data_IF_865859032541
#
_entry.id   IF_865859032541
#
_cell.length_a   1.000
_cell.length_b   1.000
_cell.length_c   1.000
_cell.angle_alpha   90.00
_cell.angle_beta   90.00
_cell.angle_gamma   90.00
#
_symmetry.space_group_name_H-M   'P 1'
#
loop_
_entity.id
_entity.type
_entity.pdbx_description
1 polymer ?
#
# COMPACT_ATOMS: atom_id res chain seq x y z
N UNK A 1 16.46 -0.92 15.51
CA UNK A 1 15.11 -0.67 14.14
C UNK A 1 15.22 -1.43 12.95
N UNK A 2 14.48 -1.38 12.00
CA UNK A 2 14.26 -1.67 10.82
C UNK A 2 15.18 -0.67 9.83
N UNK A 3 16.16 -0.90 8.95
CA UNK A 3 17.05 0.40 8.50
C UNK A 3 17.73 1.23 9.15
N UNK A 4 17.78 1.02 10.02
CA UNK A 4 18.73 1.61 11.65
C UNK A 4 20.17 2.84 10.84
N UNK A 5 20.75 1.91 9.85
CA UNK A 5 21.79 2.25 8.69
C UNK A 5 21.58 3.86 7.99
N UNK A 6 20.40 3.76 7.18
CA UNK A 6 19.80 4.55 6.43
C UNK A 6 18.73 5.19 6.84
N UNK A 7 18.23 4.79 7.77
CA UNK A 7 16.98 6.18 8.41
C UNK A 7 17.10 6.35 10.31
N UNK A 8 16.89 7.66 10.26
CA UNK A 8 17.72 8.21 11.26
C UNK A 8 16.30 8.11 12.86
N UNK A 9 15.91 6.99 12.45
CA UNK A 9 15.05 6.95 13.87
C UNK A 9 15.34 7.37 15.09
N UNK A 10 16.41 7.26 15.98
CA UNK A 10 16.61 7.31 16.97
C UNK A 10 16.94 9.40 16.76
N UNK A 11 17.19 10.10 16.18
CA UNK A 11 16.54 11.43 16.36
C UNK A 11 15.32 11.91 16.01
N UNK A 12 14.42 10.97 15.13
CA UNK A 12 13.17 11.32 14.73
C UNK A 12 12.57 11.13 16.33
N UNK A 13 12.86 9.71 17.08
CA UNK A 13 12.61 9.73 18.67
C UNK A 13 12.58 10.41 19.55
N UNK A 14 13.98 11.20 19.44
CA UNK A 14 14.54 12.12 20.54
C UNK A 14 13.46 13.26 20.97
N UNK A 15 12.31 13.50 19.76
CA UNK A 15 11.49 14.96 19.53
C UNK A 15 10.55 14.64 20.22
N UNK A 16 10.17 13.00 20.65
CA UNK A 16 8.55 12.95 21.49
C UNK A 16 9.05 12.67 22.71
N UNK A 17 8.27 12.83 23.46
CA UNK A 17 8.19 12.31 24.98
C UNK A 17 6.19 12.17 25.07
N UNK A 18 6.28 11.25 26.25
CA UNK A 18 4.78 11.38 26.90
C UNK A 18 4.87 12.37 27.99
N UNK A 19 3.58 12.96 27.78
CA UNK A 19 3.22 14.08 28.62
C UNK A 19 1.58 14.08 28.08
N UNK A 20 1.16 15.20 29.42
CA UNK A 20 -0.42 15.14 29.67
C UNK A 20 -0.75 15.95 28.26
N UNK A 21 -2.24 15.26 27.67
CA UNK A 21 -2.56 15.57 26.45
C UNK A 21 -3.56 16.92 27.23
N UNK A 22 -3.57 18.06 26.71
CA UNK A 22 -4.89 19.15 27.02
C UNK A 22 -5.48 18.94 26.34
N UNK A 23 -5.92 17.98 25.52
CA UNK A 23 -7.27 18.12 24.75
C UNK A 23 -8.52 17.19 25.39
N UNK A 24 -8.06 16.70 26.40
CA UNK A 24 -8.71 16.18 27.50
C UNK A 24 -9.20 16.41 28.79
N UNK A 25 -10.49 16.43 29.67
CA UNK A 25 -10.24 16.99 30.81
C UNK A 25 -9.59 16.62 31.76
N UNK A 26 -9.52 14.95 31.79
CA UNK A 26 -8.41 14.24 32.56
C UNK A 26 -7.16 14.04 31.85
N UNK A 27 -6.18 14.87 30.95
CA UNK A 27 -5.61 15.08 30.76
C UNK A 27 -4.52 13.90 30.62
N UNK A 28 -4.76 12.81 30.08
CA UNK A 28 -4.25 11.57 29.95
C UNK A 28 -2.72 12.00 29.49
N UNK A 29 -1.65 10.78 29.93
CA UNK A 29 -0.26 10.52 29.41
C UNK A 29 -0.59 10.22 28.14
N UNK A 30 0.17 10.65 27.23
CA UNK A 30 0.44 10.12 25.47
C UNK A 30 1.78 11.01 25.29
N UNK A 31 1.67 9.91 23.72
CA UNK A 31 3.11 10.11 23.19
C UNK A 31 2.41 11.13 22.39
N UNK A 32 3.76 12.73 22.31
CA UNK A 32 3.46 13.95 21.49
C UNK A 32 5.24 14.32 21.16
N UNK A 33 5.07 15.67 20.55
CA UNK A 33 6.01 15.99 19.69
C UNK A 33 6.43 17.29 21.18
N UNK A 34 7.88 17.25 21.30
CA UNK A 34 8.92 17.96 22.27
C UNK A 34 8.70 19.60 22.13
N UNK A 35 8.07 20.07 20.97
CA UNK A 35 7.87 21.05 20.20
C UNK A 35 9.26 21.96 20.27
N UNK A 36 10.44 21.16 20.18
CA UNK A 36 12.24 21.77 20.00
C UNK A 36 12.24 22.56 19.01
N UNK A 37 13.02 23.67 19.02
CA UNK A 37 13.42 24.53 18.16
C UNK A 37 13.79 23.96 16.93
N UNK A 38 14.66 22.50 17.14
CA UNK A 38 15.37 22.02 15.79
C UNK A 38 14.24 20.93 15.38
N UNK A 39 13.15 20.59 16.26
CA UNK A 39 11.91 20.05 15.47
C UNK A 39 11.17 19.79 14.18
N UNK A 40 11.23 20.42 13.60
CA UNK A 40 10.72 20.76 12.01
C UNK A 40 11.56 20.57 11.02
N UNK A 41 13.26 21.00 11.49
CA UNK A 41 14.35 20.54 10.28
C UNK A 41 14.34 18.83 10.55
N UNK A 42 14.27 18.38 12.09
CA UNK A 42 14.55 17.08 11.89
C UNK A 42 13.36 16.32 11.15
N UNK A 43 12.12 16.59 11.16
CA UNK A 43 11.19 15.87 10.68
C UNK A 43 11.09 16.02 9.27
N UNK A 44 11.24 17.02 8.66
CA UNK A 44 11.66 17.40 7.79
C UNK A 44 13.19 16.76 6.89
N UNK A 45 14.30 16.49 7.86
CA UNK A 45 14.98 15.68 7.28
C UNK A 45 14.91 14.00 7.12
N UNK A 46 14.26 14.03 8.61
CA UNK A 46 14.09 12.07 8.33
C UNK A 46 13.02 12.36 7.00
N UNK A 47 12.11 12.75 7.34
CA UNK A 47 11.16 12.86 5.61
C UNK A 47 12.08 12.57 4.75
N UNK A 48 12.88 13.17 4.19
CA UNK A 48 13.96 13.48 2.99
C UNK A 48 14.59 11.72 3.63
N UNK A 49 15.54 11.41 4.36
CA UNK A 49 16.00 10.29 4.36
C UNK A 49 15.01 9.23 3.96
N UNK A 50 14.20 9.04 4.59
CA UNK A 50 13.06 7.58 4.25
C UNK A 50 12.11 8.11 3.03
N UNK A 51 12.13 8.78 2.70
CA UNK A 51 11.68 9.07 1.56
C UNK A 51 12.50 8.33 0.13
N UNK A 52 14.30 8.64 0.64
CA UNK A 52 15.05 8.06 -0.11
C UNK A 52 15.29 6.84 -0.30
N UNK A 53 15.26 6.69 0.66
CA UNK A 53 15.74 5.10 0.99
C UNK A 53 14.34 4.05 0.32
N UNK A 54 12.93 4.60 0.63
CA UNK A 54 11.93 3.71 -0.28
C UNK A 54 12.66 3.98 -1.77
N UNK A 55 12.61 5.01 -2.49
CA UNK A 55 12.72 5.25 -3.13
C UNK A 55 13.99 4.53 -4.36
N UNK A 56 15.35 4.25 -3.69
CA UNK A 56 16.23 3.69 -3.98
C UNK A 56 16.01 1.39 -3.86
N UNK A 57 15.23 1.19 -2.94
CA UNK A 57 14.78 0.29 -2.54
C UNK A 57 13.56 -0.18 -3.80
N UNK A 58 12.64 0.82 -4.06
CA UNK A 58 11.77 0.70 -5.29
C UNK A 58 12.56 0.63 -6.90
N UNK A 59 14.06 1.18 -6.87
CA UNK A 59 14.31 1.37 -7.92
C UNK A 59 15.30 0.28 -7.82
N UNK A 60 15.82 -0.15 -7.28
CA UNK A 60 16.61 -1.63 -6.86
C UNK A 60 15.57 -3.03 -7.67
N UNK A 61 14.34 -3.10 -6.41
CA UNK A 61 13.47 -4.21 -6.84
C UNK A 61 12.93 -4.03 -8.30
N UNK A 62 12.76 -2.85 -8.92
CA UNK A 62 12.51 -2.64 -10.56
C UNK A 62 13.14 -3.25 -11.33
N UNK A 63 14.54 -3.34 -11.34
CA UNK A 63 15.78 -3.91 -12.08
C UNK A 63 15.24 -5.79 -11.89
N UNK A 64 14.51 -5.88 -11.31
CA UNK A 64 14.16 -7.83 -11.69
C UNK A 64 12.92 -7.94 -11.94
N UNK A 65 12.76 -6.73 -12.90
CA UNK A 65 11.42 -7.16 -13.87
C UNK A 65 11.86 -6.47 -15.45
N UNK A 66 11.24 -6.67 -16.72
CA UNK A 66 11.81 -6.24 -17.94
C UNK A 66 11.63 -5.34 -17.80
N UNK A 67 12.46 -4.18 -18.59
CA UNK A 67 12.17 -2.53 -18.84
C UNK A 67 10.51 -2.21 -19.38
N UNK A 68 10.10 -3.21 -20.50
CA UNK A 68 9.02 -3.53 -20.92
C UNK A 68 8.58 -4.31 -21.42
N UNK A 69 6.72 -4.56 -21.26
CA UNK A 69 6.61 -5.72 -21.12
C UNK A 69 5.81 -5.50 -23.10
N UNK A 70 5.41 -7.07 -23.85
CA UNK A 70 5.25 -6.86 -25.25
C UNK A 70 3.70 -6.34 -25.32
N UNK A 71 3.12 -5.41 -26.22
CA UNK A 71 2.05 -5.60 -26.65
C UNK A 71 1.39 -6.17 -26.96
N UNK A 72 0.32 -6.93 -26.44
CA UNK A 72 -0.60 -7.97 -27.05
C UNK A 72 -0.93 -7.41 -28.67
N UNK A 73 -1.24 -6.21 -29.03
CA UNK A 73 -1.14 -6.03 -30.24
C UNK A 73 0.35 -6.19 -30.93
N UNK A 74 0.56 -7.18 -31.64
CA UNK A 74 1.48 -7.62 -32.22
C UNK A 74 1.80 -6.67 -34.18
N UNK A 75 2.44 -6.00 -34.37
CA UNK A 75 2.76 -5.57 -35.85
C UNK A 75 2.68 -6.17 -36.99
N UNK A 76 1.04 -6.78 -37.17
CA UNK A 76 0.82 -7.44 -38.25
C UNK A 76 -0.70 -7.07 -38.72
N UNK A 77 -0.89 -5.81 -39.22
CA UNK A 77 -2.35 -5.01 -39.36
C UNK A 77 -1.27 -4.01 -40.28
N UNK A 78 -0.46 -4.19 -41.10
CA UNK A 78 -0.18 -3.17 -42.01
C UNK A 78 -1.02 -3.62 -43.63
N UNK A 79 -1.97 -3.17 -43.67
CA UNK A 79 -2.73 -3.37 -45.17
C UNK A 79 -1.69 -3.09 -46.42
N UNK A 80 -1.58 -3.12 -47.60
CA UNK A 80 -1.03 -2.91 -48.50
C UNK A 80 -1.79 -2.02 -48.81
N UNK A 81 -1.98 -0.62 -49.02
CA UNK A 81 -2.04 0.53 -49.86
C UNK A 81 -1.75 -0.03 -51.42
N UNK A 82 -3.20 -0.54 -51.82
CA UNK A 82 -3.45 -0.32 -53.39
C UNK A 82 -3.44 0.92 -53.46
N UNK A 83 -1.82 0.86 -54.60
CA UNK A 83 -1.81 1.68 -55.79
C UNK A 83 -1.28 0.92 -57.07
N UNK A 84 -2.31 1.33 -57.95
CA UNK A 84 -2.57 0.80 -59.03
C UNK A 84 -1.60 1.56 -60.05
N UNK A 85 -0.73 0.40 -60.77
CA UNK A 85 -0.35 1.36 -62.07
C UNK A 85 0.09 -0.47 -63.06
N UNK A 86 -0.28 -0.37 -63.77
CA UNK A 86 -0.62 -1.07 -65.21
C UNK A 86 0.92 -0.90 -65.82
N UNK A 87 1.42 -1.97 -66.05
CA UNK A 87 2.30 -2.02 -66.80
C UNK A 87 2.91 -3.86 -66.73
N UNK A 88 2.54 -4.25 -68.35
CA UNK A 88 1.98 -6.33 -68.26
C UNK A 88 4.17 -6.33 -68.69
N UNK A 89 4.10 -7.99 -68.30
CA UNK A 89 5.03 -8.37 -69.31
C UNK A 89 4.78 -10.02 -68.88
N UNK A 90 4.67 -10.89 -69.88
CA UNK A 90 4.40 -12.12 -69.62
C UNK A 90 5.93 -12.67 -69.51
N UNK A 91 6.03 -13.53 -68.65
CA UNK A 91 6.79 -14.67 -68.78
C UNK A 91 6.49 -15.90 -67.73
N UNK A 92 6.65 -17.17 -68.63
CA UNK A 92 6.73 -18.47 -68.13
C UNK A 92 7.47 -18.52 -67.55
N UNK A 93 8.03 -19.46 -66.04
CA UNK A 93 8.16 -20.32 -65.76
C UNK A 93 8.65 -20.67 -64.59
N UNK A 94 8.18 -21.74 -64.07
CA UNK A 94 8.71 -22.92 -62.86
C UNK A 94 7.85 -22.81 -61.50
N UNK A 95 7.06 -23.61 -61.57
CA UNK A 95 6.34 -23.80 -59.72
C UNK A 95 7.75 -23.81 -59.01
N UNK A 96 8.43 -23.47 -58.05
CA UNK A 96 8.53 -23.79 -56.43
C UNK A 96 7.36 -23.68 -55.46
N UNK A 97 6.32 -24.51 -55.15
CA UNK A 97 5.77 -24.20 -53.95
C UNK A 97 6.81 -23.90 -52.37
N UNK A 98 6.96 -23.12 -51.90
CA UNK A 98 7.36 -22.70 -50.43
C UNK A 98 6.39 -22.82 -49.95
N UNK A 99 6.58 -23.63 -48.25
CA UNK A 99 5.47 -23.88 -47.47
C UNK A 99 5.38 -22.09 -46.24
N UNK A 100 4.75 -21.16 -46.71
CA UNK A 100 4.94 -20.24 -45.94
C UNK A 100 3.84 -20.12 -45.05
N UNK A 101 2.63 -21.75 -44.72
CA UNK A 101 1.72 -21.55 -44.09
C UNK A 101 1.42 -21.78 -42.70
N UNK A 102 2.70 -22.51 -41.78
CA UNK A 102 3.21 -23.52 -40.95
C UNK A 102 4.13 -22.19 -39.77
N UNK A 103 4.82 -21.13 -40.63
CA UNK A 103 5.06 -20.51 -39.34
C UNK A 103 4.33 -19.47 -38.58
N UNK A 104 3.20 -19.05 -39.17
CA UNK A 104 2.26 -17.83 -38.68
C UNK A 104 1.26 -18.74 -37.66
N UNK A 105 0.84 -19.95 -37.63
CA UNK A 105 -0.02 -21.00 -37.00
C UNK A 105 1.07 -21.09 -35.39
N UNK A 106 2.77 -21.60 -35.72
CA UNK A 106 3.51 -21.90 -34.32
C UNK A 106 3.35 -20.53 -34.00
N UNK A 107 3.22 -19.17 -34.20
CA UNK A 107 3.81 -17.73 -33.49
C UNK A 107 2.67 -17.51 -32.77
N UNK A 108 1.09 -18.30 -33.03
CA UNK A 108 -0.17 -17.89 -32.81
C UNK A 108 -0.25 -18.83 -31.90
N UNK A 109 -0.08 -19.93 -31.92
CA UNK A 109 0.10 -20.82 -30.45
C UNK A 109 1.07 -20.52 -29.05
N UNK A 110 2.01 -19.65 -29.45
CA UNK A 110 3.50 -19.67 -28.79
C UNK A 110 2.59 -18.31 -27.93
N UNK A 111 2.04 -17.17 -28.83
CA UNK A 111 1.45 -16.35 -28.06
C UNK A 111 0.19 -16.60 -27.02
N UNK A 112 -0.96 -17.48 -27.72
CA UNK A 112 -1.83 -18.12 -27.06
C UNK A 112 -1.66 -18.92 -25.69
N UNK A 113 -0.70 -19.60 -25.81
CA UNK A 113 0.47 -20.30 -24.46
C UNK A 113 1.17 -19.77 -23.33
N UNK A 114 1.65 -18.28 -23.93
CA UNK A 114 2.61 -16.69 -22.80
C UNK A 114 1.26 -16.23 -22.18
N UNK A 115 0.12 -16.09 -22.50
CA UNK A 115 -1.09 -15.76 -22.22
C UNK A 115 -1.53 -16.70 -21.12
N UNK A 116 -2.00 -17.84 -21.17
CA UNK A 116 -2.50 -18.74 -20.71
C UNK A 116 -1.76 -19.02 -19.50
N UNK A 117 -0.12 -19.19 -19.91
CA UNK A 117 0.74 -19.47 -18.72
C UNK A 117 0.65 -17.96 -17.88
N UNK A 118 0.88 -17.18 -18.36
CA UNK A 118 0.71 -15.78 -17.63
C UNK A 118 -0.53 -15.52 -16.18
N UNK A 119 -2.04 -15.93 -17.29
CA UNK A 119 -3.07 -15.72 -16.81
C UNK A 119 -2.77 -17.33 -15.70
N UNK A 120 -2.25 -18.45 -16.06
CA UNK A 120 -2.26 -19.27 -14.72
C UNK A 120 -1.56 -18.86 -13.15
N UNK A 121 0.23 -18.62 -14.00
CA UNK A 121 0.92 -17.82 -12.95
C UNK A 121 0.00 -16.79 -12.08
N UNK A 122 -0.68 -16.02 -13.13
CA UNK A 122 -1.27 -14.65 -12.30
C UNK A 122 -2.71 -15.13 -11.35
N UNK A 123 -3.43 -16.32 -11.91
CA UNK A 123 -4.09 -16.94 -10.85
C UNK A 123 -3.61 -17.69 -9.68
N UNK A 124 -2.41 -18.37 -10.00
CA UNK A 124 -1.89 -19.52 -8.85
C UNK A 124 -1.71 -17.95 -7.93
N UNK A 125 -1.00 -16.97 -8.39
CA UNK A 125 -0.77 -16.00 -7.35
C UNK A 125 -0.92 -15.61 -6.55
N UNK A 126 -2.68 -15.06 -7.18
CA UNK A 126 -4.23 -14.68 -6.21
C UNK A 126 -4.67 -15.81 -5.87
N UNK A 127 -5.15 -17.11 -6.14
CA UNK A 127 -6.04 -17.87 -5.51
C UNK A 127 -5.19 -19.02 -4.30
N UNK A 128 -3.53 -19.21 -4.12
CA UNK A 128 -3.05 -19.20 -2.93
C UNK A 128 -3.29 -18.34 -1.79
N UNK A 129 -3.09 -17.34 -1.96
CA UNK A 129 -3.22 -16.07 -1.29
C UNK A 129 -4.72 -15.58 -0.85
N UNK A 130 -5.72 -15.97 -1.59
CA UNK A 130 -6.76 -15.57 -1.55
C UNK A 130 -7.62 -16.79 -0.60
N UNK A 131 -7.06 -18.14 -0.71
CA UNK A 131 -6.84 -19.52 0.55
C UNK A 131 -6.82 -18.90 1.64
N UNK A 132 -5.77 -18.11 2.25
CA UNK A 132 -5.20 -17.90 3.57
C UNK A 132 -5.83 -16.81 4.03
N UNK A 133 -6.33 -15.70 3.35
CA UNK A 133 -7.78 -14.60 3.65
C UNK A 133 -8.78 -14.89 3.51
N UNK A 134 -9.96 -15.90 2.81
CA UNK A 134 -10.68 -16.78 3.07
C UNK A 134 -11.09 -17.26 3.98
N UNK A 135 -9.80 -18.44 4.79
CA UNK A 135 -9.95 -18.89 5.73
C UNK A 135 -10.37 -17.99 6.92
N UNK A 136 -10.08 -16.58 7.03
CA UNK A 136 -10.31 -16.03 8.23
C UNK A 136 -11.65 -15.00 8.54
N UNK A 137 -11.84 -14.63 6.73
CA UNK A 137 -12.89 -13.28 6.52
C UNK A 137 -13.78 -13.64 5.46
N UNK A 138 -14.57 -14.96 5.16
CA UNK A 138 -15.26 -15.24 4.36
C UNK A 138 -15.04 -15.17 3.05
N UNK A 139 -16.37 -15.45 1.93
CA UNK A 139 -16.37 -15.52 0.93
C UNK A 139 -15.86 -14.92 -0.96
N UNK A 140 -15.22 -13.54 -0.35
CA UNK A 140 -14.87 -12.65 -1.56
C UNK A 140 -14.37 -12.95 -2.55
N UNK A 141 -14.22 -14.34 -3.14
CA UNK A 141 -13.40 -15.19 -3.98
C UNK A 141 -12.80 -13.41 -5.10
N UNK A 142 -11.76 -13.28 -5.47
CA UNK A 142 -11.28 -12.73 -6.39
C UNK A 142 -11.36 -13.69 -8.14
N UNK A 143 -12.46 -13.37 -7.96
CA UNK A 143 -13.06 -14.21 -9.08
C UNK A 143 -12.22 -14.31 -10.73
N UNK A 144 -11.89 -15.69 -10.65
CA UNK A 144 -10.83 -16.22 -11.86
C UNK A 144 -10.92 -15.21 -13.37
N UNK A 145 -12.17 -14.40 -13.38
CA UNK A 145 -12.24 -13.56 -14.40
C UNK A 145 -11.08 -12.36 -14.02
N UNK A 146 -10.85 -12.03 -12.87
CA UNK A 146 -10.06 -10.80 -12.08
C UNK A 146 -8.47 -11.29 -12.58
N UNK A 147 -8.16 -12.33 -13.15
CA UNK A 147 -7.40 -13.28 -13.38
C UNK A 147 -6.62 -12.62 -14.63
N UNK A 148 -7.25 -12.37 -15.39
CA UNK A 148 -7.36 -12.08 -16.87
C UNK A 148 -7.50 -10.62 -17.13
N UNK A 149 -6.65 -10.19 -18.39
CA UNK A 149 -6.04 -9.24 -18.72
C UNK A 149 -7.59 -7.87 -18.98
N UNK A 150 -8.71 -8.89 -20.42
CA UNK A 150 -9.46 -8.56 -20.44
C UNK A 150 -10.88 -8.38 -19.71
N UNK A 151 -10.42 -8.45 -18.13
CA UNK A 151 -11.87 -8.04 -16.90
C UNK A 151 -10.81 -6.76 -17.02
N UNK A 152 -9.83 -6.53 -16.63
CA UNK A 152 -9.64 -4.98 -16.07
C UNK A 152 -9.78 -3.93 -17.44
N UNK A 153 -9.62 -4.17 -18.68
CA UNK A 153 -9.91 -3.82 -19.70
C UNK A 153 -11.14 -3.20 -19.82
N UNK A 154 -12.29 -4.39 -19.54
CA UNK A 154 -13.95 -4.76 -19.51
C UNK A 154 -13.96 -3.52 -18.25
N UNK A 155 -13.64 -3.51 -17.58
CA UNK A 155 -13.99 -2.73 -16.46
C UNK A 155 -13.66 -1.30 -16.44
N UNK A 156 -12.63 -0.97 -16.96
CA UNK A 156 -12.12 0.18 -17.24
C UNK A 156 -13.00 1.19 -18.55
N UNK A 157 -13.35 -0.06 -19.47
CA UNK A 157 -14.35 0.86 -20.63
C UNK A 157 -16.08 0.62 -19.89
N UNK A 158 -16.06 0.08 -18.60
CA UNK A 158 -17.52 0.05 -18.81
C UNK A 158 -17.81 1.56 -18.65
N UNK A 159 -19.07 2.48 -18.74
CA UNK A 159 -19.99 3.39 -19.03
C UNK A 159 -21.23 2.94 -18.58
N UNK A 160 -21.31 3.13 -16.90
CA UNK A 160 -22.64 3.60 -16.58
C UNK A 160 -23.21 4.04 -17.64
N UNK A 161 -24.67 3.74 -18.16
CA UNK A 161 -25.67 4.82 -19.07
C UNK A 161 -25.54 6.27 -18.20
N UNK A 162 -25.26 6.96 -19.02
CA UNK A 162 -25.58 8.53 -18.51
C UNK A 162 -26.59 8.94 -17.87
N UNK A 163 -27.01 9.16 -16.83
CA UNK A 163 -28.15 10.04 -16.53
C UNK A 163 -28.02 11.27 -17.58
N UNK A 164 -29.05 11.24 -18.08
CA UNK A 164 -29.23 12.70 -19.14
C UNK A 164 -29.07 13.84 -19.01
N UNK A 165 -28.18 14.37 -17.72
CA UNK A 165 -28.13 15.79 -17.22
C UNK A 165 -27.60 16.50 -17.86
N UNK A 166 -25.94 15.81 -18.28
CA UNK A 166 -25.17 16.46 -18.60
C UNK A 166 -24.04 16.16 -20.01
N UNK A 167 -24.63 16.78 -21.04
CA UNK A 167 -24.27 15.94 -22.72
C UNK A 167 -23.11 16.49 -23.56
N UNK A 168 -22.70 17.36 -23.54
CA UNK A 168 -21.81 18.23 -24.24
C UNK A 168 -20.11 17.80 -23.79
N UNK A 169 -19.60 18.39 -22.72
CA UNK A 169 -18.42 17.90 -22.02
C UNK A 169 -18.25 16.57 -21.96
N UNK A 170 -19.01 15.75 -21.93
CA UNK A 170 -18.97 14.38 -21.28
C UNK A 170 -18.61 13.27 -22.98
N UNK A 171 -18.46 13.98 -23.93
CA UNK A 171 -18.49 12.63 -24.97
C UNK A 171 -16.58 12.28 -25.09
N UNK A 172 -16.03 13.28 -24.68
CA UNK A 172 -14.30 13.31 -24.59
C UNK A 172 -14.18 12.94 -23.20
N UNK A 173 -15.01 13.13 -21.77
CA UNK A 173 -14.62 12.54 -20.82
C UNK A 173 -15.08 10.71 -20.72
N UNK A 174 -16.13 10.76 -21.63
CA UNK A 174 -16.87 9.04 -21.19
C UNK A 174 -15.23 8.28 -22.43
N UNK A 175 -14.77 8.73 -23.73
CA UNK A 175 -13.99 8.07 -24.26
C UNK A 175 -12.69 7.44 -23.68
N UNK A 176 -12.32 7.82 -22.38
CA UNK A 176 -11.06 7.37 -21.88
C UNK A 176 -11.48 5.94 -20.92
N UNK A 177 -10.90 5.01 -21.01
CA UNK A 177 -10.83 3.80 -19.51
C UNK A 177 -11.00 4.55 -18.20
N UNK A 178 -11.51 4.25 -17.67
CA UNK A 178 -11.39 4.86 -16.18
C UNK A 178 -12.17 3.78 -15.24
N UNK A 179 -11.33 3.75 -14.21
CA UNK A 179 -12.49 3.14 -12.82
C UNK A 179 -12.54 4.00 -12.04
N UNK A 180 -13.93 3.68 -11.51
CA UNK A 180 -14.88 4.71 -10.34
C UNK A 180 -14.70 3.73 -8.93
N UNK A 181 -15.59 4.00 -7.96
CA UNK A 181 -15.97 3.58 -6.84
C UNK A 181 -16.62 2.08 -6.78
N UNK A 182 -17.09 1.86 -7.70
CA UNK A 182 -17.73 0.49 -8.30
C UNK A 182 -16.61 -0.38 -7.86
N UNK A 183 -15.07 0.21 -8.87
CA UNK A 183 -14.16 -0.86 -8.76
C UNK A 183 -13.60 -1.43 -7.42
N UNK A 184 -13.87 -0.99 -6.61
CA UNK A 184 -13.35 -1.38 -5.28
C UNK A 184 -12.23 -2.29 -5.11
N UNK A 185 -13.23 -3.54 -5.62
CA UNK A 185 -12.77 -4.87 -6.04
C UNK A 185 -11.07 -5.23 -6.68
N UNK A 186 -11.15 -4.32 -7.39
CA UNK A 186 -9.91 -4.41 -8.55
C UNK A 186 -9.12 -3.54 -7.38
N UNK A 187 -9.06 -2.20 -6.72
CA UNK A 187 -8.27 -1.93 -5.99
C UNK A 187 -7.77 -2.74 -4.71
N UNK A 188 -8.69 -3.52 -4.23
CA UNK A 188 -8.41 -4.57 -3.36
C UNK A 188 -7.01 -5.28 -3.71
N UNK A 189 -7.46 -6.07 -4.98
CA UNK A 189 -6.98 -7.16 -5.60
C UNK A 189 -5.07 -6.42 -6.15
N UNK A 190 -5.31 -5.24 -6.14
CA UNK A 190 -3.80 -4.22 -6.23
C UNK A 190 -3.08 -4.32 -5.35
N UNK A 191 -3.75 -4.27 -3.88
CA UNK A 191 -3.27 -4.28 -2.99
C UNK A 191 -2.62 -5.41 -2.25
N UNK A 192 -3.75 -6.54 -2.34
CA UNK A 192 -2.77 -7.93 -2.44
C UNK A 192 -1.81 -8.42 -3.19
N UNK A 193 -1.91 -7.72 -4.19
CA UNK A 193 -0.61 -8.40 -4.98
C UNK A 193 0.70 -7.71 -4.71
N UNK A 194 0.73 -6.04 -4.33
CA UNK A 194 1.74 -5.48 -3.74
C UNK A 194 2.16 -5.99 -2.08
N UNK A 195 1.58 -6.67 -1.72
CA UNK A 195 1.68 -7.38 -0.48
C UNK A 195 2.43 -8.60 -0.50
N UNK A 196 2.18 -9.36 -1.55
CA UNK A 196 2.81 -10.75 -1.94
C UNK A 196 4.12 -10.75 -2.61
N UNK A 197 4.34 -9.86 -3.38
CA UNK A 197 5.46 -9.05 -4.53
C UNK A 197 4.90 -9.56 -5.91
N UNK A 198 3.93 -9.66 -6.14
CA UNK A 198 3.60 -10.22 -7.31
C UNK A 198 3.19 -8.71 -8.19
N UNK A 199 4.51 -8.03 -8.68
CA UNK A 199 4.84 -7.06 -8.93
C UNK A 199 4.57 -7.16 -10.70
N UNK A 200 5.55 -7.97 -11.25
CA UNK A 200 5.42 -8.60 -12.83
C UNK A 200 4.00 -7.93 -13.38
N UNK A 201 3.05 -8.77 -13.10
CA UNK A 201 1.21 -8.50 -13.83
C UNK A 201 1.17 -6.74 -13.39
N UNK A 202 1.35 -6.47 -12.23
CA UNK A 202 1.34 -4.95 -11.64
C UNK A 202 1.79 -4.09 -12.90
N UNK A 203 3.18 -4.48 -12.76
CA UNK A 203 4.11 -3.56 -13.93
C UNK A 203 3.52 -3.76 -15.28
N UNK A 204 2.98 -4.73 -15.75
CA UNK A 204 2.09 -5.39 -17.21
C UNK A 204 1.61 -4.21 -17.05
N UNK A 205 0.17 -4.09 -16.18
CA UNK A 205 -0.85 -3.86 -16.59
C UNK A 205 -0.85 -2.27 -16.38
N UNK A 206 0.16 -1.59 -15.74
CA UNK A 206 1.04 -0.28 -15.48
C UNK A 206 0.80 0.09 -16.92
N UNK A 207 1.85 -1.08 -17.70
CA UNK A 207 2.29 0.02 -19.39
C UNK A 207 1.46 -0.33 -20.08
N UNK A 208 -0.38 -0.88 -19.70
CA UNK A 208 -1.01 -0.96 -20.88
C UNK A 208 -1.69 0.20 -21.12
N UNK A 209 -2.44 0.74 -21.69
CA UNK A 209 -3.06 1.93 -22.17
C UNK A 209 -4.49 2.13 -21.82
N UNK A 210 -4.79 0.55 -22.00
CA UNK A 210 -6.30 0.16 -21.66
C UNK A 210 -6.46 -0.28 -20.45
N UNK A 211 -5.41 -0.21 -19.39
CA UNK A 211 -6.23 -0.28 -18.08
C UNK A 211 -5.42 0.75 -17.59
N UNK A 212 -5.97 1.97 -16.66
CA UNK A 212 -5.77 3.04 -16.24
C UNK A 212 -5.66 2.82 -14.47
N UNK A 213 -4.44 1.80 -14.30
CA UNK A 213 -4.42 1.44 -12.91
C UNK A 213 -4.40 2.40 -12.07
N UNK A 214 -3.62 3.95 -12.30
CA UNK A 214 -3.24 4.81 -11.23
C UNK A 214 -5.21 5.09 -10.93
N UNK A 215 -5.77 4.88 -11.25
CA UNK A 215 -7.17 5.58 -11.74
C UNK A 215 -7.80 4.37 -10.15
N UNK A 216 -6.71 3.59 -10.07
CA UNK A 216 -7.60 3.05 -8.76
C UNK A 216 -7.05 3.44 -7.37
N UNK A 217 -5.97 4.47 -7.55
CA UNK A 217 -5.06 5.20 -6.75
C UNK A 217 -5.80 5.41 -4.92
N UNK A 218 -6.44 6.66 -5.85
CA UNK A 218 -7.27 7.37 -4.39
C UNK A 218 -8.57 7.57 -4.51
N UNK A 219 -9.52 6.16 -4.43
CA UNK A 219 -10.95 5.75 -4.64
C UNK A 219 -11.59 6.46 -3.31
N UNK A 220 -12.87 6.57 -3.44
CA UNK A 220 -13.47 7.49 -2.65
C UNK A 220 -14.62 8.48 -2.95
N UNK A 221 -15.66 8.05 -1.75
CA UNK A 221 -16.69 8.50 -1.62
C UNK A 221 -17.41 8.93 -0.15
N UNK A 222 -16.97 10.13 0.28
CA UNK A 222 -16.98 10.89 2.09
C UNK A 222 -15.61 10.06 2.72
N UNK A 223 -15.05 8.46 2.22
CA UNK A 223 -13.64 8.18 2.51
C UNK A 223 -13.01 7.55 1.68
N UNK A 224 -11.86 7.50 1.88
CA UNK A 224 -11.01 6.67 0.60
C UNK A 224 -10.57 5.29 0.64
N UNK A 225 -11.05 4.89 -0.64
CA UNK A 225 -10.38 3.11 -0.29
C UNK A 225 -9.81 2.58 -1.57
N UNK A 226 -8.57 3.62 -2.23
CA UNK A 226 -8.04 3.17 -3.58
C UNK A 226 -6.80 2.20 -2.75
N UNK A 227 -5.90 1.79 -4.03
CA UNK A 227 -4.71 1.75 -3.19
C UNK A 227 -3.57 2.13 -2.75
N UNK A 228 -3.62 3.42 -2.45
CA UNK A 228 -3.02 4.49 -1.56
C UNK A 228 -2.98 4.00 -0.56
N UNK A 229 -4.46 3.39 0.21
CA UNK A 229 -4.46 3.01 1.97
C UNK A 229 -3.16 1.95 2.50
N UNK A 230 -2.67 1.06 1.59
CA UNK A 230 -2.30 0.32 1.91
C UNK A 230 -0.91 0.81 2.12
N UNK A 231 0.13 1.84 1.27
CA UNK A 231 0.90 2.99 1.95
C UNK A 231 0.78 3.23 3.13
N UNK A 232 -0.52 3.98 3.37
CA UNK A 232 -1.13 4.98 4.01
C UNK A 232 -0.77 3.76 5.11
N UNK A 233 -1.22 2.72 5.46
CA UNK A 233 -1.68 1.59 7.21
C UNK A 233 -0.04 1.36 7.43
N UNK A 234 1.11 0.85 6.07
CA UNK A 234 1.90 0.50 6.54
C UNK A 234 2.92 1.36 6.57
N UNK A 235 2.91 3.05 5.93
CA UNK A 235 3.58 3.89 7.06
C UNK A 235 2.97 4.44 7.86
N UNK A 236 2.11 4.99 8.63
CA UNK A 236 1.52 4.95 9.96
C UNK A 236 2.51 4.01 10.73
N UNK A 237 2.18 2.59 10.80
CA UNK A 237 2.36 1.61 11.23
C UNK A 237 3.93 1.23 11.72
N UNK A 238 4.73 1.32 10.58
CA UNK A 238 5.98 1.63 10.30
C UNK A 238 7.05 2.68 10.86
N UNK A 239 6.61 3.78 10.53
CA UNK A 239 6.93 5.34 11.72
C UNK A 239 6.89 4.94 13.09
N UNK A 240 5.40 4.63 13.58
CA UNK A 240 5.07 4.75 14.96
C UNK A 240 5.82 3.52 15.44
N UNK A 241 5.93 2.30 15.26
CA UNK A 241 6.76 1.08 16.16
C UNK A 241 8.22 1.62 15.90
N UNK A 242 8.61 1.78 14.62
CA UNK A 242 10.09 1.99 14.84
C UNK A 242 10.27 3.48 15.59
N UNK A 243 9.72 4.29 16.15
CA UNK A 243 9.93 5.38 16.92
C UNK A 243 9.89 4.63 18.42
N UNK A 244 8.38 4.45 18.66
CA UNK A 244 8.09 3.53 20.03
C UNK A 244 9.19 2.22 20.45
N UNK A 245 10.18 1.63 19.88
CA UNK A 245 11.30 0.52 19.61
C UNK A 245 12.39 1.56 20.13
N UNK A 246 12.45 2.97 19.47
CA UNK A 246 13.80 4.08 20.13
C UNK A 246 13.45 4.32 21.55
N UNK A 247 12.06 4.09 22.44
CA UNK A 247 12.15 4.72 23.28
C UNK A 247 12.00 3.49 24.38
N UNK A 248 13.81 2.50 25.10
CA UNK A 248 13.40 1.38 25.75
C UNK A 248 12.30 1.93 26.94
N UNK A 249 11.77 3.16 27.64
CA UNK A 249 11.50 3.87 28.92
C UNK A 249 10.23 3.42 28.85
N UNK A 250 9.64 3.57 27.55
CA UNK A 250 7.95 3.02 27.23
C UNK A 250 7.97 1.46 27.19
N UNK A 251 8.84 0.50 27.09
CA UNK A 251 8.95 -0.44 26.84
C UNK A 251 8.72 -1.59 28.13
N UNK A 252 10.11 -1.02 29.36
CA UNK A 252 9.54 -1.85 29.96
C UNK A 252 9.21 -1.17 31.09
N UNK A 253 8.26 -2.16 31.89
CA UNK A 253 7.28 -1.29 33.14
C UNK A 253 8.82 -0.79 34.34
N UNK A 254 8.47 -0.02 34.57
CA UNK A 254 9.62 0.83 35.61
C UNK A 254 9.16 -0.01 36.73
N UNK A 255 10.08 -0.66 37.39
CA UNK A 255 9.35 -1.28 39.08
C UNK A 255 9.03 -0.10 39.22
N UNK A 256 8.09 0.01 40.56
CA UNK A 256 7.37 1.01 41.45
C UNK A 256 8.99 1.68 42.12
N UNK A 257 9.48 2.79 41.56
CA UNK A 257 10.80 3.01 43.09
C UNK A 257 9.71 2.69 44.24
N UNK A 258 9.95 1.71 45.38
CA UNK A 258 9.79 1.68 46.83
C UNK A 258 11.01 2.48 47.20
N UNK A 259 11.03 3.25 47.46
CA UNK A 259 12.08 3.90 49.05
C UNK A 259 12.09 3.02 49.39
N UNK A 260 12.66 2.59 50.36
CA UNK A 260 13.06 1.54 51.61
C UNK A 260 12.56 3.10 52.88
N UNK A 261 11.20 2.71 53.49
CA UNK A 261 10.41 2.83 54.81
C UNK A 261 10.27 4.39 54.47
N UNK A 262 9.10 4.59 55.00
CA UNK A 262 8.32 5.32 55.67
C UNK A 262 6.74 4.86 55.45
N UNK A 263 6.24 4.42 56.46
CA UNK A 263 5.09 3.48 56.49
C UNK A 263 4.15 4.75 57.36
N UNK A 264 3.55 5.49 56.23
CA UNK A 264 2.44 6.46 56.41
C UNK A 264 1.09 6.01 56.48
N UNK A 265 0.59 6.09 57.17
CA UNK A 265 -1.59 5.64 56.74
C UNK A 265 -1.70 6.76 56.80
N UNK A 266 -2.51 6.25 55.64
CA UNK A 266 -4.24 7.06 55.18
C UNK A 266 -4.19 9.04 54.17
N UNK A 267 -4.24 8.59 53.03
CA UNK A 267 -5.37 9.59 52.53
C UNK A 267 -5.13 8.90 51.39
N UNK A 268 -6.79 7.99 50.88
CA UNK A 268 -7.55 8.01 50.03
C UNK A 268 -7.97 8.79 49.04
N UNK A 269 -7.17 9.65 48.36
CA UNK A 269 -7.44 10.73 47.07
C UNK A 269 -6.09 10.71 46.41
N UNK A 270 -6.35 9.27 45.78
CA UNK A 270 -4.82 8.67 44.69
C UNK A 270 -4.36 9.68 43.97
N UNK A 271 -3.38 10.58 43.93
CA UNK A 271 -2.25 10.54 43.36
C UNK A 271 -2.06 9.61 42.17
N UNK A 272 -2.77 9.27 40.81
CA UNK A 272 -2.13 8.85 39.93
C UNK A 272 -0.98 8.87 39.19
N UNK A 273 -0.18 9.61 39.53
CA UNK A 273 0.96 10.56 38.42
C UNK A 273 2.12 10.01 38.25
N UNK A 274 2.74 9.19 39.16
CA UNK A 274 4.05 8.17 39.68
C UNK A 274 4.42 7.19 38.93
N UNK A 275 3.29 5.90 38.43
CA UNK A 275 3.46 5.02 37.50
C UNK A 275 4.22 5.61 36.25
N UNK A 276 5.22 5.22 35.60
CA UNK A 276 5.62 5.68 34.27
C UNK A 276 4.64 4.71 33.27
N UNK A 277 3.78 5.49 32.50
CA UNK A 277 3.14 4.56 31.50
C UNK A 277 3.54 3.86 30.79
N UNK A 278 3.35 2.37 30.27
CA UNK A 278 3.73 1.93 29.62
C UNK A 278 2.97 2.10 27.72
N UNK A 279 4.19 1.89 26.49
CA UNK A 279 3.66 2.19 25.71
C UNK A 279 2.01 1.94 25.44
N UNK A 280 1.39 0.61 25.70
CA UNK A 280 0.43 -0.38 25.51
C UNK A 280 -1.00 0.61 26.39
N UNK A 281 -0.68 1.40 27.29
CA UNK A 281 -1.39 1.85 27.62
C UNK A 281 -1.95 3.60 27.05
N UNK A 282 -0.75 3.96 26.47
CA UNK A 282 -1.03 5.66 25.97
C UNK A 282 -2.31 5.42 24.55
N UNK A 283 -3.17 6.43 24.51
CA UNK A 283 -3.77 7.28 23.97
C UNK A 283 -3.93 7.06 22.43
N UNK A 284 -2.18 7.16 22.04
CA UNK A 284 -1.93 7.46 21.38
C UNK A 284 -1.92 5.65 20.39
N UNK A 285 -1.77 5.06 20.94
CA UNK A 285 -1.09 3.29 20.87
C UNK A 285 -2.85 3.22 20.35
N UNK A 286 -3.22 2.98 21.29
CA UNK A 286 -4.65 2.60 21.52
C UNK A 286 -5.39 3.35 20.05
N UNK A 287 -5.38 4.34 19.79
CA UNK A 287 -5.87 4.81 18.62
C UNK A 287 -5.35 4.11 17.23
N UNK A 288 -4.10 3.93 17.45
CA UNK A 288 -3.49 3.37 15.86
C UNK A 288 -3.76 1.78 15.74
N UNK A 289 -3.53 0.67 16.83
CA UNK A 289 -4.16 -0.30 16.81
C UNK A 289 -5.78 -0.26 16.52
N UNK A 290 -6.62 0.39 16.78
CA UNK A 290 -7.66 0.65 16.36
C UNK A 290 -8.35 1.00 14.30
N UNK A 291 -6.78 2.07 14.32
CA UNK A 291 -7.07 2.27 13.13
C UNK A 291 -6.23 1.54 12.35
N UNK A 292 -5.47 0.42 12.56
CA UNK A 292 -5.04 -0.37 11.56
C UNK A 292 -5.91 -1.55 11.67
N UNK A 293 -6.47 -1.70 12.73
CA UNK A 293 -7.49 -3.06 12.49
C UNK A 293 -9.28 -2.62 12.26
N UNK A 294 -8.99 -1.60 11.96
CA UNK A 294 -10.54 -0.67 11.67
C UNK A 294 -10.93 -1.79 10.32
N UNK A 295 -12.19 -2.21 9.94
CA UNK A 295 -12.64 -2.63 8.62
C UNK A 295 -13.33 -1.26 7.95
N UNK A 296 -13.09 -1.40 6.69
CA UNK A 296 -13.69 -0.35 5.63
C UNK A 296 -14.47 -0.86 4.62
N UNK A 297 -14.64 -0.16 4.09
CA UNK A 297 -15.24 -0.59 2.39
C UNK A 297 -14.23 -0.69 1.67
N UNK A 298 -13.41 -2.58 1.97
CA UNK A 298 -12.88 -3.11 1.42
C UNK A 298 -11.68 -2.95 2.54
N UNK A 299 -11.38 -4.75 2.35
CA UNK A 299 -10.32 -4.40 3.84
C UNK A 299 -8.47 -4.83 3.32
N UNK A 300 -8.20 -4.99 2.12
CA UNK A 300 -7.22 -5.52 1.93
C UNK A 300 -5.63 -4.80 2.44
N UNK A 301 -6.36 -3.08 2.47
CA UNK A 301 -4.87 -2.18 3.36
C UNK A 301 -4.87 -3.12 5.05
N UNK A 302 -5.93 -3.65 5.46
CA UNK A 302 -5.46 -4.06 6.84
C UNK A 302 -5.16 -5.70 6.78
N UNK A 303 -5.01 -6.32 6.09
CA UNK A 303 -4.40 -7.46 6.20
C UNK A 303 -3.28 -8.31 6.85
N UNK A 304 -1.98 -7.06 6.31
CA UNK A 304 -0.98 -7.35 6.82
C UNK A 304 -0.85 -6.93 8.65
N UNK A 305 -1.45 -6.02 8.91
CA UNK A 305 -1.70 -5.66 10.13
C UNK A 305 -2.54 -6.30 10.68
N UNK A 306 -3.34 -6.85 10.49
CA UNK A 306 -4.35 -8.04 11.10
C UNK A 306 -3.70 -9.46 11.38
N UNK A 307 -2.72 -9.57 10.46
CA UNK A 307 -2.16 -11.16 10.88
C UNK A 307 -1.37 -10.45 11.81
N UNK A 308 -0.82 -9.65 11.93
CA UNK A 308 0.25 -9.13 13.00
C UNK A 308 -0.11 -8.74 14.14
N UNK A 309 -1.37 -7.86 14.66
CA UNK A 309 -1.97 -7.60 15.73
C UNK A 309 -2.68 -8.59 16.55
N UNK A 310 -3.44 -9.66 15.28
CA UNK A 310 -4.30 -10.55 16.26
C UNK A 310 -3.42 -11.78 16.63
N UNK A 311 -2.44 -11.92 16.16
CA UNK A 311 -1.14 -12.75 16.75
C UNK A 311 -1.18 -12.21 18.33
N UNK A 312 -0.95 -10.90 18.69
CA UNK A 312 -0.52 -10.56 19.80
C UNK A 312 -2.00 -10.23 20.66
N UNK A 313 -3.19 -10.99 20.01
CA UNK A 313 -4.56 -10.69 21.20
C UNK A 313 -5.13 -9.23 20.79
N UNK A 314 -4.75 -8.79 19.79
CA UNK A 314 -5.68 -7.32 19.40
C UNK A 314 -6.47 -8.27 18.26
N UNK A 315 -8.37 -7.59 18.96
CA UNK A 315 -9.18 -8.57 18.22
C UNK A 315 -9.88 -6.79 17.62
N UNK A 316 -10.11 -6.95 16.72
CA UNK A 316 -11.77 -5.82 16.17
C UNK A 316 -12.54 -5.35 17.04
N UNK A 317 -12.61 -4.09 18.13
CA UNK A 317 -13.73 -4.10 19.10
C UNK A 317 -14.99 -4.24 18.68
N UNK A 318 -15.30 -3.92 17.41
CA UNK A 318 -17.27 -4.30 16.57
C UNK A 318 -17.31 -6.17 16.56
N UNK A 319 -16.27 -6.99 16.52
CA UNK A 319 -16.71 -8.05 16.41
C UNK A 319 -16.56 -9.02 17.72
N UNK A 320 -15.30 -8.81 18.50
CA UNK A 320 -14.84 -9.48 19.85
C UNK A 320 -14.89 -8.79 21.13
N UNK A 321 -15.20 -7.68 21.17
CA UNK A 321 -14.90 -7.35 22.53
C UNK A 321 -13.44 -7.02 23.41
N UNK A 322 -12.92 -5.40 22.55
CA UNK A 322 -12.13 -5.28 23.44
C UNK A 322 -10.96 -5.98 24.17
N UNK A 323 -9.47 -5.97 23.20
CA UNK A 323 -8.26 -6.47 23.99
C UNK A 323 -7.46 -4.98 22.93
N UNK A 324 -7.54 -4.10 23.02
CA UNK A 324 -6.85 -3.19 22.63
C UNK A 324 -5.36 -2.91 22.86
N UNK A 325 -4.59 -3.74 23.98
CA UNK A 325 -3.17 -3.80 24.56
C UNK A 325 -2.17 -4.73 23.85
N UNK A 326 -2.37 -4.74 22.45
CA UNK A 326 -1.56 -6.13 22.45
C UNK A 326 -0.03 -5.92 22.54
N UNK A 327 1.43 -6.89 23.38
CA UNK A 327 2.37 -6.09 23.53
C UNK A 327 3.07 -6.48 22.90
N UNK A 328 2.85 -5.97 21.56
CA UNK A 328 3.86 -6.49 19.71
C UNK A 328 5.29 -5.94 20.05
N UNK A 329 6.13 -5.84 21.57
CA UNK A 329 7.07 -5.43 21.51
C UNK A 329 8.42 -6.71 22.67
N UNK A 330 6.99 -8.00 22.96
CA UNK A 330 7.33 -8.91 23.87
C UNK A 330 7.72 -10.61 22.84
N UNK A 331 7.36 -10.22 21.29
CA UNK A 331 8.43 -10.66 20.46
C UNK A 331 8.96 -9.63 19.17
N UNK A 332 10.13 -9.26 19.88
CA UNK A 332 10.97 -8.43 18.74
C UNK A 332 11.49 -9.15 17.75
N UNK A 333 11.11 -10.18 17.23
CA UNK A 333 11.64 -10.77 15.85
C UNK A 333 10.11 -10.62 15.13
N UNK A 334 9.32 -11.22 16.06
CA UNK A 334 8.11 -11.02 15.13
C UNK A 334 7.82 -9.44 14.58
N UNK A 335 7.52 -8.76 15.14
CA UNK A 335 7.88 -7.28 15.14
C UNK A 335 9.18 -6.56 13.99
N UNK A 336 10.10 -7.23 13.80
CA UNK A 336 11.16 -6.84 12.97
C UNK A 336 10.45 -7.99 11.84
N UNK A 337 10.06 -8.41 11.57
CA UNK A 337 9.52 -9.46 10.24
C UNK A 337 8.39 -8.47 10.07
N UNK A 338 7.44 -7.95 10.59
CA UNK A 338 6.33 -7.50 10.78
C UNK A 338 6.87 -6.05 9.82
N UNK A 339 7.60 -4.91 10.38
CA UNK A 339 8.34 -4.00 9.71
C UNK A 339 8.83 -4.10 8.14
N UNK A 340 9.73 -5.75 8.34
CA UNK A 340 10.27 -5.81 6.85
C UNK A 340 8.48 -5.61 5.53
N UNK A 341 7.79 -6.20 6.42
CA UNK A 341 6.37 -6.36 4.93
C UNK A 341 5.84 -4.69 5.01
N UNK A 342 6.17 -4.19 6.02
CA UNK A 342 5.23 -3.05 5.97
C UNK A 342 5.88 -2.39 4.81
N UNK A 343 7.21 -2.21 5.24
CA UNK A 343 8.47 -1.24 4.32
C UNK A 343 8.72 -1.92 2.93
N UNK A 344 8.06 -3.00 2.80
CA UNK A 344 8.07 -4.16 1.74
C UNK A 344 6.98 -3.26 0.46
N UNK A 345 5.46 -2.73 1.44
CA UNK A 345 4.41 -2.65 0.50
C UNK A 345 4.99 -0.77 0.42
N UNK A 346 5.49 0.11 0.63
CA UNK A 346 6.01 1.45 0.72
C UNK A 346 6.75 1.22 -0.53
N UNK A 347 7.31 1.00 -0.86
CA UNK A 347 8.64 0.27 -2.45
C UNK A 347 7.94 0.14 -3.44
N UNK A 348 7.50 -0.89 -3.19
CA UNK A 348 6.21 -1.30 -4.24
C UNK A 348 5.87 -1.00 -4.41
N UNK A 349 4.68 0.12 -3.56
CA UNK A 349 3.90 1.30 -4.04
C UNK A 349 4.45 2.37 -4.62
N UNK A 350 6.16 2.46 -4.28
CA UNK A 350 6.62 3.82 -4.98
C UNK A 350 6.89 3.35 -6.02
N UNK A 351 7.05 2.01 -6.64
CA UNK A 351 7.70 1.48 -7.78
C UNK A 351 6.34 0.90 -8.96
N UNK A 352 5.61 0.98 -8.28
CA UNK A 352 3.67 0.78 -9.26
C UNK A 352 3.46 2.28 -9.76
N UNK A 353 3.47 3.32 -8.56
CA UNK A 353 3.15 4.60 -9.01
C UNK A 353 4.05 5.04 -9.64
N UNK A 354 5.64 5.06 -10.09
CA UNK A 354 6.29 5.19 -11.20
C UNK A 354 5.98 5.30 -12.37
N UNK A 355 5.92 3.32 -12.10
CA UNK A 355 5.37 3.02 -13.71
C UNK A 355 3.70 3.19 -14.55
N UNK A 356 3.54 3.37 -13.24
CA UNK A 356 1.36 4.54 -14.12
C UNK A 356 2.11 6.03 -14.20
N UNK A 357 3.51 6.96 -13.75
CA UNK A 357 3.87 7.72 -14.23
C UNK A 357 3.58 8.60 -13.39
N UNK A 358 3.26 8.26 -12.08
CA UNK A 358 2.64 9.34 -10.77
C UNK A 358 3.23 9.06 -10.13
N UNK A 359 4.52 9.54 -9.69
CA UNK A 359 5.56 9.04 -8.25
C UNK A 359 4.81 9.67 -7.34
N UNK A 360 5.13 8.78 -5.83
CA UNK A 360 4.37 9.55 -4.56
C UNK A 360 5.61 10.59 -4.24
N UNK A 361 5.06 11.69 -3.55
CA UNK A 361 5.03 12.53 -2.55
C UNK A 361 5.52 12.86 -1.51
N UNK A 362 6.63 11.32 -1.56
CA UNK A 362 6.70 10.72 -0.22
C UNK A 362 7.36 11.64 1.44
N UNK A 363 8.11 12.81 1.06
CA UNK A 363 8.09 13.30 1.98
C UNK A 363 6.59 13.83 2.85
N UNK A 364 5.52 14.34 1.95
CA UNK A 364 4.63 15.03 2.04
C UNK A 364 3.50 13.76 2.92
N UNK A 365 4.11 12.74 2.42
CA UNK A 365 2.87 11.09 2.90
C UNK A 365 3.82 10.92 4.05
N UNK A 366 4.79 11.06 4.29
CA UNK A 366 5.63 10.73 6.11
C UNK A 366 5.08 12.04 6.84
N UNK A 367 5.48 12.97 6.39
CA UNK A 367 4.92 14.18 7.72
C UNK A 367 3.58 14.22 7.64
N UNK A 368 2.62 14.10 6.85
CA UNK A 368 1.54 13.74 6.69
C UNK A 368 0.77 12.73 7.49
N UNK A 369 1.73 11.51 7.81
CA UNK A 369 1.84 10.36 8.69
C UNK A 369 1.91 11.10 10.02
N UNK A 370 3.01 11.48 10.47
CA UNK A 370 3.60 11.99 11.47
C UNK A 370 2.45 13.16 12.25
N UNK A 371 1.12 13.06 11.42
CA UNK A 371 0.10 14.16 12.43
C UNK A 371 -0.41 12.82 13.19
N UNK A 372 -0.88 11.62 13.18
CA UNK A 372 -1.09 10.50 13.74
C UNK A 372 -0.45 10.80 15.05
N UNK A 373 0.92 11.01 15.30
CA UNK A 373 1.45 11.02 16.71
C UNK A 373 1.66 12.40 16.98
N UNK A 374 0.29 13.38 17.19
CA UNK A 374 -0.04 14.85 17.68
C UNK A 374 1.23 15.70 16.93
N UNK A 375 1.97 15.63 16.34
CA UNK A 375 2.37 16.26 15.23
C UNK A 375 1.53 17.31 14.28
N UNK A 376 1.58 18.92 14.70
CA UNK A 376 0.98 19.60 13.67
C UNK A 376 1.25 20.15 12.24
N UNK A 377 0.48 19.52 11.10
CA UNK A 377 0.46 20.02 10.22
C UNK A 377 1.71 20.99 9.65
N UNK A 378 2.83 21.21 9.35
CA UNK A 378 3.73 22.46 8.84
C UNK A 378 3.99 22.46 7.54
N UNK A 379 2.74 22.01 6.86
CA UNK A 379 3.04 22.34 5.36
C UNK A 379 2.76 23.64 4.43
N UNK A 380 2.81 24.63 5.71
CA UNK A 380 2.30 25.91 5.40
C UNK A 380 3.37 27.33 5.51
N UNK A 381 4.75 26.81 5.81
CA UNK A 381 5.72 27.62 6.04
C UNK A 381 7.24 27.93 4.97
N UNK A 382 7.44 27.43 4.09
CA UNK A 382 8.24 27.02 3.17
C UNK A 382 7.45 28.00 1.39
N UNK A 383 6.74 28.64 1.38
CA UNK A 383 6.76 29.26 0.00
C UNK A 383 6.76 31.45 0.84
#
# INVERSE_FOLDING_TARGET
>A
MHQDHNVPWHALATHFSVQPTHHLPEQPLDLSPRNLPTQQKTFIYFAKCLATTIRNFAATERQKYPDTFPSEDGPNNVEPSADNSHHGEKHEREKMEKPEADQDKNEKDERDVKDLLFTKAFAQGCNDTYKTLQRDWGESVIPERACRLQHWIDQACYIPSPDPVYERDLADFLKKPRYDTGNLDLADIVKILIIQNQMEPLLRMANNPKTPLFGLYCLGWGHSFGWSRLSEYALMAYIAFNVLAESPALLQPTAPKHGPGHQSQQNEQGDCTKGQARYCDLPFYKRLVRHLTSSCDGDAQTVIHHDFLHEHGAHDPKRYGLCLRPDVFDDMHRMKEYLKICFACLYRSEMLARECGHPIEWEKEILFSMSFMNVAPTWEQEN
#
